data_IF_052254788745
#
_entry.id   IF_052254788745
#
_cell.length_a   1.000
_cell.length_b   1.000
_cell.length_c   1.000
_cell.angle_alpha   90.00
_cell.angle_beta   90.00
_cell.angle_gamma   90.00
#
_symmetry.space_group_name_H-M   'P 1'
#
loop_
_entity.id
_entity.type
_entity.pdbx_description
1 polymer ?
#
# COMPACT_ATOMS: atom_id res chain seq x y z
N UNK A 1 -7.31 20.79 -0.62
CA UNK A 1 -7.06 20.05 -1.59
C UNK A 1 -5.04 19.21 -1.08
N UNK A 2 -4.84 18.91 -0.59
CA UNK A 2 -3.54 18.14 -0.06
C UNK A 2 -2.96 17.48 -1.42
N UNK A 3 -2.37 17.38 -2.30
CA UNK A 3 -2.11 16.60 -3.32
C UNK A 3 -0.29 16.02 -3.01
N UNK A 4 -0.54 14.92 -2.00
CA UNK A 4 0.19 14.22 -1.18
C UNK A 4 1.34 13.59 -2.45
N UNK A 5 2.55 14.16 -2.33
CA UNK A 5 3.55 13.97 -3.35
C UNK A 5 4.38 13.17 -2.27
N UNK A 6 4.21 12.37 -1.67
CA UNK A 6 4.96 11.54 -0.63
C UNK A 6 5.07 10.27 -1.17
N UNK A 7 4.08 9.73 -1.55
CA UNK A 7 3.70 8.13 -1.91
C UNK A 7 4.67 7.66 -2.95
N UNK A 8 5.40 8.31 -3.99
CA UNK A 8 5.79 8.16 -4.89
C UNK A 8 7.48 8.11 -4.28
N UNK A 9 7.89 9.50 -3.55
CA UNK A 9 8.99 9.28 -3.18
C UNK A 9 9.04 8.04 -2.25
N UNK A 10 8.79 7.89 -1.57
CA UNK A 10 8.71 6.44 -0.61
C UNK A 10 9.42 4.97 -1.46
N UNK A 11 8.80 4.74 -2.78
CA UNK A 11 9.37 3.68 -3.54
C UNK A 11 10.88 4.45 -4.20
N UNK A 12 11.25 5.05 -4.72
CA UNK A 12 12.49 5.46 -4.90
C UNK A 12 13.18 5.42 -3.34
N UNK A 13 13.34 5.03 -2.64
CA UNK A 13 14.01 4.88 -0.91
C UNK A 13 14.56 3.16 -1.08
N UNK A 14 13.38 2.51 -1.35
CA UNK A 14 13.50 0.99 -1.51
C UNK A 14 14.91 0.36 -2.32
N UNK A 15 15.24 -0.08 -1.67
CA UNK A 15 16.70 -0.92 -2.04
C UNK A 15 16.36 -2.11 -3.20
N UNK A 16 16.69 -2.35 -3.85
CA UNK A 16 16.73 -3.26 -5.02
C UNK A 16 16.34 -4.46 -4.62
N UNK A 17 17.33 -5.22 -3.51
CA UNK A 17 17.06 -5.86 -2.27
C UNK A 17 15.86 -6.25 -1.80
N UNK A 18 15.31 -5.08 -1.23
CA UNK A 18 13.91 -5.01 -0.11
C UNK A 18 12.89 -5.96 -1.07
N UNK A 19 11.93 -6.26 -0.37
CA UNK A 19 10.84 -7.00 -1.11
C UNK A 19 9.63 -5.79 -0.29
N UNK A 20 8.38 -5.60 -0.97
CA UNK A 20 7.44 -4.72 0.12
C UNK A 20 6.34 -5.44 -0.46
N UNK A 21 5.14 -5.86 0.16
CA UNK A 21 3.82 -5.54 0.10
C UNK A 21 3.16 -4.82 0.17
N UNK A 22 1.97 -4.70 -0.66
CA UNK A 22 0.64 -3.66 -0.02
C UNK A 22 -0.43 -4.35 0.05
N UNK A 23 -1.02 -3.77 1.82
CA UNK A 23 -2.35 -4.61 2.24
C UNK A 23 -3.69 -3.17 2.23
N UNK A 24 -4.30 -3.11 2.21
CA UNK A 24 -5.25 -2.20 2.19
C UNK A 24 -6.14 -2.50 3.29
N UNK A 25 -6.45 -1.35 4.25
CA UNK A 25 -7.50 -2.04 5.35
C UNK A 25 -8.27 -0.59 5.77
N UNK A 26 -9.65 -1.31 5.82
CA UNK A 26 -10.81 -0.22 5.51
C UNK A 26 -11.65 -1.04 6.49
N UNK A 27 -12.79 -1.43 6.07
CA UNK A 27 -14.40 -1.66 6.50
C UNK A 27 -13.91 -3.09 6.16
N UNK A 28 -12.57 -3.80 5.37
CA UNK A 28 -12.39 -4.96 4.60
C UNK A 28 -10.66 -4.93 4.63
N UNK A 29 -10.16 -6.02 4.79
CA UNK A 29 -8.67 -6.23 4.51
C UNK A 29 -8.22 -6.81 3.03
N UNK A 30 -7.50 -6.09 2.38
CA UNK A 30 -7.50 -6.41 1.17
C UNK A 30 -6.09 -6.11 0.70
N UNK A 31 -5.65 -7.53 0.42
CA UNK A 31 -3.98 -7.88 -0.47
C UNK A 31 -4.32 -6.37 -1.41
N UNK A 32 -3.30 -5.77 -2.02
CA UNK A 32 -3.00 -4.77 -3.23
C UNK A 32 -2.06 -5.54 -4.11
N UNK A 33 -1.02 -6.01 -3.17
CA UNK A 33 0.15 -6.26 -4.25
C UNK A 33 0.77 -7.43 -3.19
N UNK A 34 1.29 -8.51 -3.95
CA UNK A 34 2.33 -9.32 -2.88
C UNK A 34 3.97 -8.67 -3.23
N UNK A 35 4.41 -9.49 -2.18
CA UNK A 35 5.55 -9.49 -1.55
C UNK A 35 7.08 -8.90 -3.20
N UNK A 36 6.70 -8.06 -3.34
CA UNK A 36 8.25 -7.81 -4.45
C UNK A 36 8.45 -6.52 -4.50
N UNK A 37 9.82 -6.54 -5.30
CA UNK A 37 10.49 -5.27 -5.37
C UNK A 37 10.49 -4.72 -6.81
N UNK A 38 9.58 -4.71 -7.55
CA UNK A 38 9.00 -4.09 -8.96
C UNK A 38 8.89 -2.80 -8.39
N UNK A 39 9.70 -1.83 -8.76
CA UNK A 39 9.34 -0.65 -8.06
C UNK A 39 7.93 0.18 -8.93
N UNK A 40 7.77 0.03 -10.69
CA UNK A 40 6.74 -0.04 -11.32
C UNK A 40 5.51 -0.50 -10.64
N UNK A 41 5.45 -1.53 -10.25
CA UNK A 41 4.16 -2.28 -9.81
C UNK A 41 3.61 -1.30 -8.66
N UNK A 42 5.10 -1.44 -7.40
CA UNK A 42 4.91 -0.60 -6.17
C UNK A 42 4.34 0.45 -6.51
N UNK A 43 4.79 1.83 -7.57
CA UNK A 43 4.59 2.98 -7.57
C UNK A 43 2.90 2.99 -8.36
N UNK A 44 2.62 1.73 -9.08
CA UNK A 44 0.78 1.68 -9.82
C UNK A 44 0.14 1.50 -8.81
N UNK A 45 0.38 0.44 -7.69
CA UNK A 45 -0.14 -0.09 -6.77
C UNK A 45 -0.66 1.21 -5.76
N UNK A 46 0.26 1.39 -5.25
CA UNK A 46 0.18 3.31 -4.01
C UNK A 46 -0.79 4.47 -4.89
N UNK A 47 -0.68 4.61 -6.19
CA UNK A 47 -1.77 5.27 -6.84
C UNK A 47 -3.08 4.85 -6.67
N UNK A 48 -3.03 3.56 -6.98
CA UNK A 48 -4.50 2.86 -7.09
C UNK A 48 -5.14 2.68 -5.20
N UNK A 49 -4.76 3.11 -4.68
CA UNK A 49 -5.36 2.73 -2.97
C UNK A 49 -6.14 4.04 -2.77
N UNK A 50 -7.52 3.51 -2.51
CA UNK A 50 -8.55 4.13 -2.40
C UNK A 50 -8.23 5.44 -1.22
N UNK A 51 -8.68 6.37 -1.52
CA UNK A 51 -8.60 7.67 -0.52
C UNK A 51 -9.53 8.11 0.20
N UNK A 52 -10.82 7.54 0.21
CA UNK A 52 -11.92 7.32 1.09
C UNK A 52 -12.01 6.02 1.91
N UNK A 53 -11.70 6.23 3.13
CA UNK A 53 -12.51 4.79 3.91
C UNK A 53 -13.61 4.77 3.68
N UNK A 54 -14.37 3.75 3.27
CA UNK A 54 -15.85 2.84 2.87
C UNK A 54 -16.41 2.48 4.16
N UNK A 55 -15.85 2.85 5.48
CA UNK A 55 -16.82 2.27 6.52
C UNK A 55 -15.45 2.38 7.92
N UNK A 56 -15.58 1.69 9.06
CA UNK A 56 -14.63 1.74 9.97
C UNK A 56 -13.50 0.99 9.27
N UNK A 57 -12.08 0.63 10.52
CA UNK A 57 -11.24 0.23 10.25
C UNK A 57 -10.66 -1.13 11.21
N UNK A 58 -10.47 -2.05 10.04
CA UNK A 58 -10.09 -3.60 10.54
C UNK A 58 -8.49 -3.97 10.84
N UNK A 59 -8.08 -2.72 11.62
CA UNK A 59 -6.57 -2.54 11.72
C UNK A 59 -5.77 -3.65 12.32
N UNK A 60 -6.61 -4.99 13.04
CA UNK A 60 -5.92 -5.60 13.96
C UNK A 60 -6.42 -7.01 12.78
N UNK A 61 -7.51 -6.68 11.84
CA UNK A 61 -6.93 -7.97 10.81
C UNK A 61 -6.06 -7.91 9.62
N UNK A 62 -6.27 -6.51 9.19
CA UNK A 62 -4.42 -6.38 8.50
C UNK A 62 -3.00 -6.83 9.07
N UNK A 63 -3.52 -6.50 10.18
CA UNK A 63 -1.89 -7.03 10.88
C UNK A 63 -1.89 -8.46 11.01
N UNK A 64 -2.79 -9.45 10.72
CA UNK A 64 -3.17 -10.69 10.82
C UNK A 64 -2.32 -11.61 9.45
N UNK A 65 -2.74 -10.65 8.71
CA UNK A 65 -2.43 -10.98 7.13
C UNK A 65 -0.95 -11.39 7.27
N UNK A 66 -0.69 -13.04 6.33
CA UNK A 66 1.28 -13.35 6.21
C UNK A 66 1.81 -12.69 5.36
#
# INVERSE_FOLDING_TARGET
MCKGSFSSNFVDLIRPSDRIGIIEVDAQVRQVLDSTSDRKKLKASIQRLATAATGGFRIYDGLAQP
#
